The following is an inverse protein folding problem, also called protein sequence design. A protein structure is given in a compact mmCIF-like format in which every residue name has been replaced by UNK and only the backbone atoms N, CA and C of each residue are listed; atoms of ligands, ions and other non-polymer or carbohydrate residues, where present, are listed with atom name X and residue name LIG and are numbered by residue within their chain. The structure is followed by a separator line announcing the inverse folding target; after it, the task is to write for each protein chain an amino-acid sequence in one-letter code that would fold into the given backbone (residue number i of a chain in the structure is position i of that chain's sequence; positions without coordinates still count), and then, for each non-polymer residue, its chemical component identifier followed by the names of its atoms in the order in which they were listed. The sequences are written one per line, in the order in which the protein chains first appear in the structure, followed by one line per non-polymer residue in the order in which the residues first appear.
data_IF_076197004468
#
_entry.id   IF_076197004468
#
_cell.length_a   1.000
_cell.length_b   1.000
_cell.length_c   1.000
_cell.angle_alpha   90.00
_cell.angle_beta   90.00
_cell.angle_gamma   90.00
#
_symmetry.space_group_name_H-M   'P 1'
#
loop_
_entity.id
_entity.type
_entity.pdbx_description
1 polymer ?
#
# COMPACT_ATOMS: atom_id res chain seq x y z
N UNK A 1 35.00 16.09 -50.13
CA UNK A 1 34.05 15.86 -48.93
C UNK A 1 33.05 14.76 -48.89
N UNK A 2 34.21 13.61 -48.59
CA UNK A 2 32.86 12.73 -49.13
C UNK A 2 31.39 12.42 -48.27
N UNK A 3 30.11 12.22 -49.33
CA UNK A 3 28.89 12.25 -48.75
C UNK A 3 28.45 11.29 -47.69
N UNK A 4 28.06 11.27 -46.75
CA UNK A 4 27.37 9.99 -45.88
C UNK A 4 26.42 9.20 -46.60
N UNK A 5 26.90 7.72 -46.68
CA UNK A 5 25.75 6.97 -47.99
C UNK A 5 24.94 6.64 -47.19
N UNK A 6 23.63 7.38 -47.46
CA UNK A 6 22.20 7.50 -46.90
C UNK A 6 21.85 5.52 -46.50
N UNK A 7 21.66 5.02 -47.22
CA UNK A 7 22.00 3.53 -46.64
C UNK A 7 22.45 2.67 -45.68
N UNK A 8 23.40 3.17 -44.98
CA UNK A 8 24.17 3.56 -43.77
C UNK A 8 23.51 4.15 -42.84
N UNK A 9 22.88 5.28 -42.86
CA UNK A 9 22.01 6.11 -42.08
C UNK A 9 20.95 5.39 -41.65
N UNK A 10 19.82 4.68 -42.76
CA UNK A 10 18.71 4.17 -42.47
C UNK A 10 18.63 2.70 -41.78
N UNK A 11 19.74 2.25 -42.36
CA UNK A 11 19.66 0.64 -41.23
C UNK A 11 20.65 0.97 -39.93
N UNK A 12 21.09 1.73 -39.39
CA UNK A 12 21.56 1.98 -38.01
C UNK A 12 19.92 2.77 -37.13
N UNK A 13 19.21 3.77 -38.06
CA UNK A 13 17.97 4.28 -37.44
C UNK A 13 17.34 2.96 -37.26
N UNK A 14 17.05 1.86 -38.02
CA UNK A 14 16.30 0.76 -38.19
C UNK A 14 16.36 -0.18 -37.06
N UNK A 15 17.91 -0.71 -36.75
CA UNK A 15 18.34 -1.27 -35.65
C UNK A 15 18.43 -0.82 -34.78
N UNK A 16 18.21 0.40 -34.35
CA UNK A 16 17.88 1.27 -32.74
C UNK A 16 16.37 1.32 -32.72
N UNK A 17 15.18 1.62 -33.69
CA UNK A 17 13.86 1.85 -33.52
C UNK A 17 13.78 0.55 -32.89
N UNK A 18 14.18 -0.55 -33.72
CA UNK A 18 14.04 -2.35 -33.38
C UNK A 18 14.66 -2.85 -31.89
N UNK A 19 15.59 -2.52 -31.44
CA UNK A 19 16.81 -2.73 -30.11
C UNK A 19 15.56 -2.05 -29.04
N UNK A 20 15.40 -0.20 -29.40
CA UNK A 20 14.10 0.19 -28.18
C UNK A 20 13.33 -0.60 -28.04
N UNK A 21 12.28 -0.93 -29.28
CA UNK A 21 11.21 -1.60 -29.12
C UNK A 21 11.17 -2.68 -28.29
N UNK A 22 12.48 -3.86 -28.10
CA UNK A 22 12.28 -5.10 -27.45
C UNK A 22 12.49 -4.69 -25.35
N UNK A 23 12.89 -3.73 -25.65
CA UNK A 23 13.19 -3.08 -23.89
C UNK A 23 11.71 -2.53 -23.89
N UNK A 24 11.13 -3.32 -23.04
CA UNK A 24 9.76 -3.20 -23.23
C UNK A 24 9.56 -2.98 -21.23
N UNK A 25 9.39 -1.75 -20.82
CA UNK A 25 9.71 -1.62 -19.50
C UNK A 25 8.74 -2.65 -18.61
N UNK A 26 8.87 -3.35 -17.89
CA UNK A 26 8.25 -4.07 -16.93
C UNK A 26 7.44 -3.36 -16.12
N UNK A 27 6.14 -3.36 -16.25
CA UNK A 27 5.27 -1.56 -15.36
C UNK A 27 5.73 -2.43 -13.99
N UNK A 28 6.26 -0.91 -13.54
CA UNK A 28 6.71 -0.93 -12.14
C UNK A 28 5.54 -0.95 -11.23
N UNK A 29 5.41 -1.68 -10.31
CA UNK A 29 4.05 -2.28 -9.48
C UNK A 29 4.08 -1.04 -8.45
N UNK A 30 3.50 -0.40 -8.32
CA UNK A 30 3.35 1.32 -7.28
C UNK A 30 2.38 0.68 -6.76
N UNK A 31 2.04 0.22 -5.40
CA UNK A 31 0.62 -0.07 -4.48
C UNK A 31 0.24 1.87 -4.29
N UNK A 32 -0.70 1.99 -4.48
CA UNK A 32 -1.56 2.83 -4.08
C UNK A 32 -2.22 2.59 -2.60
N UNK A 33 -2.38 2.90 -1.56
CA UNK A 33 -3.14 2.84 -0.60
C UNK A 33 -4.34 3.84 -0.16
N UNK A 34 -5.11 3.65 -0.37
CA UNK A 34 -6.45 4.27 -0.10
C UNK A 34 -6.44 5.11 1.54
N UNK A 35 -6.27 6.20 1.57
CA UNK A 35 -6.44 6.55 2.88
C UNK A 35 -7.64 5.98 3.55
N UNK A 36 -7.50 5.62 4.60
CA UNK A 36 -8.60 4.94 5.85
C UNK A 36 -9.04 5.62 6.96
N UNK A 37 -8.77 6.64 6.93
CA UNK A 37 -9.31 8.10 7.73
C UNK A 37 -9.18 9.46 7.18
N UNK A 38 -9.45 10.30 7.79
CA UNK A 38 -9.44 11.67 7.68
C UNK A 38 -9.07 12.40 9.00
N UNK A 39 -8.25 13.44 9.23
CA UNK A 39 -7.92 13.91 10.56
C UNK A 39 -9.97 14.73 10.31
N UNK A 40 -9.89 14.76 11.96
CA UNK A 40 -11.03 15.26 12.58
C UNK A 40 -11.01 16.75 13.05
N UNK A 41 -12.00 17.09 12.16
CA UNK A 41 -12.01 18.91 12.42
C UNK A 41 -12.47 19.11 13.50
N UNK A 42 -12.40 20.10 14.05
CA UNK A 42 -12.84 21.37 15.51
C UNK A 42 -13.38 22.33 14.75
N UNK A 43 -14.84 22.22 15.74
CA UNK A 43 -15.21 23.14 15.33
C UNK A 43 -16.13 24.07 17.06
N UNK A 44 -15.03 24.85 17.00
CA UNK A 44 -15.05 25.13 18.27
C UNK A 44 -15.69 26.62 18.44
N UNK A 45 -16.21 27.36 17.26
CA UNK A 45 -16.86 28.48 17.08
C UNK A 45 -18.01 28.35 16.28
N UNK A 46 -18.39 27.30 16.45
CA UNK A 46 -19.89 27.08 15.98
C UNK A 46 -20.60 26.70 17.22
N UNK A 47 -21.75 27.71 17.74
CA UNK A 47 -22.95 27.73 19.07
C UNK A 47 -21.74 26.76 20.27
N UNK A 48 -22.48 26.93 21.13
CA UNK A 48 -22.05 27.27 22.70
C UNK A 48 -22.07 26.06 22.53
N UNK A 49 -20.77 24.92 23.10
CA UNK A 49 -21.24 23.69 23.48
C UNK A 49 -21.92 22.92 24.41
N UNK A 50 -22.54 22.34 24.58
CA UNK A 50 -23.78 21.42 24.75
C UNK A 50 -23.49 21.49 26.37
N UNK A 51 -24.38 21.71 27.46
CA UNK A 51 -23.76 21.10 28.46
C UNK A 51 -23.30 19.83 29.23
N UNK A 52 -24.00 19.22 28.30
CA UNK A 52 -24.05 17.45 28.23
C UNK A 52 -23.25 16.90 27.25
N UNK A 53 -22.23 15.90 26.95
CA UNK A 53 -22.28 15.30 25.92
C UNK A 53 -22.42 13.84 25.85
N UNK A 54 -23.05 13.41 25.00
CA UNK A 54 -23.47 11.77 24.87
C UNK A 54 -22.51 11.28 24.17
N UNK A 55 -21.51 10.55 24.50
CA UNK A 55 -19.83 10.13 24.06
C UNK A 55 -20.31 8.56 23.44
N UNK A 56 -20.18 8.51 22.54
CA UNK A 56 -20.57 7.31 22.15
C UNK A 56 -19.27 6.17 22.90
N UNK A 57 -19.78 4.83 22.86
CA UNK A 57 -18.66 3.85 23.37
C UNK A 57 -18.20 3.10 22.36
N UNK A 58 -17.03 3.35 22.19
CA UNK A 58 -16.17 2.31 21.37
C UNK A 58 -15.08 0.95 21.98
N UNK A 59 -15.41 0.25 21.08
CA UNK A 59 -14.79 -1.00 21.16
C UNK A 59 -13.81 -1.26 20.02
N UNK A 60 -12.77 -1.63 20.25
CA UNK A 60 -11.25 -2.44 19.23
C UNK A 60 -11.45 -3.47 19.26
N UNK A 61 -11.08 -4.26 18.43
CA UNK A 61 -10.96 -5.68 17.36
C UNK A 61 -9.41 -5.66 16.18
N UNK A 62 -8.76 -6.18 16.90
CA UNK A 62 -7.93 -6.67 15.64
C UNK A 62 -7.93 -7.54 14.59
N UNK A 63 -8.21 -7.07 13.25
CA UNK A 63 -8.59 -8.08 12.36
C UNK A 63 -7.26 -8.68 12.22
N UNK A 64 -6.28 -8.30 11.44
CA UNK A 64 -5.18 -8.48 10.63
C UNK A 64 -3.53 -7.55 10.75
N UNK A 65 -3.00 -8.42 11.73
CA UNK A 65 -1.33 -8.15 11.19
C UNK A 65 -1.00 -8.53 9.92
N UNK A 66 -0.23 -8.05 8.55
CA UNK A 66 0.76 -7.83 7.90
C UNK A 66 2.10 -7.56 7.61
N UNK A 67 2.97 -8.08 7.80
CA UNK A 67 4.29 -7.89 7.84
C UNK A 67 4.69 -7.72 5.90
N UNK A 68 5.84 -7.16 6.02
CA UNK A 68 7.09 -6.41 4.65
C UNK A 68 7.57 -8.08 4.17
N UNK A 69 7.60 -8.40 3.04
CA UNK A 69 8.45 -9.53 2.37
C UNK A 69 9.51 -9.04 1.96
N UNK A 70 10.73 -9.18 2.25
CA UNK A 70 12.43 -9.43 1.17
C UNK A 70 11.82 -9.33 0.17
N UNK A 71 12.90 -9.07 -1.13
CA UNK A 71 13.44 -9.29 -2.28
C UNK A 71 13.12 -11.40 -2.41
N UNK A 72 12.45 -11.82 -3.18
CA UNK A 72 11.90 -12.96 -3.55
C UNK A 72 13.95 -13.54 -4.22
N UNK A 73 13.82 -14.62 -4.42
CA UNK A 73 15.47 -15.29 -5.02
C UNK A 73 15.02 -14.98 -6.48
N UNK A 74 13.77 -15.13 -7.17
CA UNK A 74 13.00 -14.62 -8.43
C UNK A 74 13.68 -13.38 -8.90
N UNK A 75 14.13 -12.22 -7.86
CA UNK A 75 14.20 -10.67 -8.47
C UNK A 75 13.19 -10.21 -8.67
N UNK A 76 11.75 -10.22 -8.56
CA UNK A 76 10.55 -9.87 -8.37
C UNK A 76 10.20 -9.37 -7.08
N UNK A 77 10.36 -7.18 -7.60
CA UNK A 77 10.05 -6.94 -6.09
C UNK A 77 8.91 -6.29 -6.59
N UNK A 78 7.74 -5.38 -5.54
CA UNK A 78 6.82 -4.55 -5.85
C UNK A 78 7.80 -3.26 -4.81
N UNK A 79 6.95 -1.91 -5.05
CA UNK A 79 7.30 -1.01 -4.08
C UNK A 79 6.69 -0.88 -2.79
N UNK A 80 6.13 -1.67 -2.65
CA UNK A 80 5.21 -2.40 -1.45
C UNK A 80 6.09 -3.40 -0.78
N UNK A 81 6.26 -4.44 -0.87
CA UNK A 81 6.71 -5.78 -0.84
C UNK A 81 7.33 -5.30 0.86
N UNK A 82 8.07 -4.09 0.99
CA UNK A 82 8.74 -3.56 2.06
C UNK A 82 7.86 -3.38 3.29
N UNK A 83 6.13 -2.90 2.99
CA UNK A 83 5.46 -2.26 4.28
C UNK A 83 4.63 -3.28 4.83
N UNK A 84 4.71 -2.98 6.07
CA UNK A 84 3.59 -3.79 7.20
C UNK A 84 2.41 -3.10 7.47
N UNK A 85 1.40 -3.58 7.45
CA UNK A 85 -0.52 -2.97 7.93
C UNK A 85 -0.97 -4.02 8.88
N UNK A 86 -1.22 -2.78 9.40
CA UNK A 86 -2.30 -3.48 11.05
C UNK A 86 -3.52 -3.02 10.51
N UNK A 87 -4.78 -3.85 10.50
CA UNK A 87 -5.87 -3.78 10.34
C UNK A 87 -6.45 -4.37 11.53
N UNK A 88 -7.74 -3.08 11.74
CA UNK A 88 -8.17 -3.12 13.07
C UNK A 88 -9.75 -2.87 12.90
N UNK A 89 -10.96 -3.40 13.72
CA UNK A 89 -12.00 -2.89 13.49
C UNK A 89 -12.28 -1.73 14.73
N UNK A 90 -13.12 -0.77 14.45
CA UNK A 90 -13.88 0.53 15.67
C UNK A 90 -15.72 0.15 15.44
N UNK A 91 -15.51 -0.68 17.05
CA UNK A 91 -17.44 -0.48 16.50
C UNK A 91 -17.91 0.69 17.40
N UNK A 92 -18.74 1.00 17.49
CA UNK A 92 -19.35 2.44 18.64
C UNK A 92 -19.92 3.37 18.02
N UNK A 93 -18.42 3.72 17.00
CA UNK A 93 -18.76 5.04 16.62
C UNK A 93 -19.65 5.91 15.43
N UNK A 94 -19.58 7.13 16.38
CA UNK A 94 -20.82 7.68 15.47
C UNK A 94 -20.12 9.17 14.76
N UNK A 95 -20.56 9.47 13.38
CA UNK A 95 -20.74 10.60 12.84
C UNK A 95 -20.83 11.93 13.48
N UNK A 96 -19.87 12.94 13.52
CA UNK A 96 -19.50 14.13 14.43
C UNK A 96 -18.47 13.87 15.43
N UNK A 97 -18.18 12.71 15.96
CA UNK A 97 -17.35 12.52 16.81
C UNK A 97 -15.96 12.03 16.10
N UNK A 98 -14.72 12.71 16.68
CA UNK A 98 -13.24 11.77 16.29
C UNK A 98 -13.18 11.10 17.17
N UNK A 99 -12.19 10.36 16.62
CA UNK A 99 -11.10 9.11 17.81
C UNK A 99 -9.50 9.90 17.97
N UNK A 100 -9.46 9.81 19.29
CA UNK A 100 -7.71 10.03 19.85
C UNK A 100 -7.63 8.52 19.54
N UNK A 101 -6.49 8.15 19.56
CA UNK A 101 -5.81 6.85 19.71
C UNK A 101 -4.28 6.73 20.32
N UNK A 102 -4.73 6.32 21.66
CA UNK A 102 -3.30 5.98 22.19
C UNK A 102 -2.64 4.93 22.41
N UNK A 103 -1.21 4.96 22.13
CA UNK A 103 -0.09 4.00 21.72
C UNK A 103 0.46 3.85 22.99
N UNK A 104 0.58 2.36 23.47
CA UNK A 104 1.52 2.65 24.59
C UNK A 104 2.40 1.02 24.08
N UNK A 105 3.40 0.77 24.61
CA UNK A 105 4.52 -0.07 24.43
C UNK A 105 5.89 -0.22 23.61
N UNK A 106 5.99 -0.83 22.87
CA UNK A 106 7.04 -0.88 21.49
C UNK A 106 6.17 -1.07 20.54
N UNK A 107 6.42 0.23 19.41
CA UNK A 107 6.11 0.21 18.13
C UNK A 107 6.87 -0.32 17.12
N UNK A 108 6.33 -0.90 15.76
CA UNK A 108 6.96 -0.75 14.72
C UNK A 108 8.06 -0.20 14.49
N UNK A 109 8.99 -0.12 14.28
CA UNK A 109 9.94 0.91 13.64
C UNK A 109 9.42 1.81 12.22
N UNK A 110 9.59 2.82 12.38
CA UNK A 110 9.11 4.15 11.83
C UNK A 110 7.42 3.77 11.17
N UNK A 111 6.84 3.12 12.70
CA UNK A 111 5.54 3.42 12.93
C UNK A 111 4.95 4.88 13.44
N UNK A 112 4.31 5.49 12.08
CA UNK A 112 4.13 6.80 12.28
C UNK A 112 2.60 6.89 13.01
N UNK A 113 2.08 6.83 13.60
CA UNK A 113 0.69 7.04 14.87
C UNK A 113 0.20 8.42 14.15
N UNK A 114 -0.96 8.69 14.11
CA UNK A 114 -1.96 9.90 13.87
C UNK A 114 -1.61 10.44 15.66
N UNK A 115 -1.40 11.72 15.13
CA UNK A 115 -0.96 12.80 16.14
C UNK A 115 -1.86 13.97 16.70
N UNK A 116 -3.32 13.36 15.70
CA UNK A 116 -4.51 14.47 16.29
C UNK A 116 -6.02 13.14 16.13
N UNK A 117 -6.81 13.64 16.83
CA UNK A 117 -7.67 12.80 16.38
C UNK A 117 -7.91 12.63 14.92
N UNK A 118 -9.13 11.60 14.55
CA UNK A 118 -9.43 10.89 13.41
C UNK A 118 -10.68 10.54 13.21
N UNK A 119 -11.21 10.86 11.91
CA UNK A 119 -12.28 10.14 11.51
C UNK A 119 -12.36 9.23 10.43
N UNK A 120 -12.69 7.90 11.16
CA UNK A 120 -12.90 7.08 9.95
C UNK A 120 -13.74 7.24 8.93
N UNK A 121 -13.28 6.99 7.34
CA UNK A 121 -13.75 7.04 6.41
C UNK A 121 -15.09 5.71 6.20
N UNK A 122 -16.46 5.93 6.20
CA UNK A 122 -17.30 5.26 6.38
C UNK A 122 -17.12 4.27 4.97
N UNK A 123 -17.40 3.05 5.14
CA UNK A 123 -16.80 1.45 4.74
C UNK A 123 -15.47 1.29 4.33
N UNK A 124 -15.11 1.63 5.32
CA UNK A 124 -13.32 1.33 4.81
C UNK A 124 -13.01 1.00 6.19
N UNK A 125 -11.82 -0.02 6.47
CA UNK A 125 -11.38 -0.50 7.28
C UNK A 125 -10.30 0.40 7.97
N UNK A 126 -10.31 0.70 9.16
CA UNK A 126 -8.99 1.34 9.66
C UNK A 126 -7.60 0.26 9.56
N UNK A 127 -6.79 1.29 9.19
CA UNK A 127 -5.69 0.37 9.25
C UNK A 127 -4.44 2.00 8.96
N UNK A 128 -3.29 0.76 10.01
CA UNK A 128 -1.71 1.78 9.57
C UNK A 128 -0.89 0.70 9.14
N UNK A 129 -0.28 1.94 8.06
CA UNK A 129 0.83 1.01 7.62
C UNK A 129 1.93 1.59 7.96
N UNK A 130 3.60 0.56 8.45
CA UNK A 130 4.76 1.24 8.39
C UNK A 130 5.58 0.50 7.45
N UNK A 131 6.84 1.25 7.20
CA UNK A 131 7.71 0.57 6.71
C UNK A 131 8.68 -0.25 7.20
N UNK A 132 8.22 -1.48 7.38
CA UNK A 132 8.65 -2.85 7.76
C UNK A 132 10.32 -2.85 7.04
N UNK A 133 10.88 -2.51 6.06
CA UNK A 133 12.29 -3.32 5.41
C UNK A 133 11.81 -3.89 4.57
N UNK A 134 13.06 -4.12 3.67
CA UNK A 134 13.21 -5.19 2.62
C UNK A 134 13.78 -6.87 2.97
N UNK A 135 14.07 -7.04 3.98
CA UNK A 135 14.50 -8.33 4.38
C UNK A 135 12.95 -9.13 5.20
N UNK A 136 13.22 -10.14 5.33
CA UNK A 136 12.34 -11.12 5.96
C UNK A 136 12.83 -11.49 7.14
N UNK A 137 13.95 -10.80 7.94
CA UNK A 137 14.13 -10.58 8.93
C UNK A 137 13.55 -9.32 9.36
N UNK A 138 12.64 -9.15 10.99
CA UNK A 138 11.53 -8.56 10.98
C UNK A 138 11.66 -8.36 12.59
N UNK A 139 11.98 -7.51 13.51
CA UNK A 139 11.85 -7.25 14.94
C UNK A 139 10.28 -7.32 15.04
N UNK A 140 10.30 -8.17 16.52
CA UNK A 140 9.33 -7.85 17.19
C UNK A 140 8.82 -6.90 18.00
N UNK A 141 7.27 -6.74 17.90
CA UNK A 141 6.86 -5.23 18.73
C UNK A 141 5.64 -6.02 19.19
N UNK A 142 5.00 -5.06 20.46
CA UNK A 142 3.85 -5.29 21.33
C UNK A 142 3.40 -4.19 22.22
N UNK A 143 2.35 -3.33 21.49
CA UNK A 143 2.17 -2.08 22.14
C UNK A 143 0.54 -2.61 22.42
N UNK A 144 -0.04 -1.57 23.17
CA UNK A 144 -1.67 -1.79 23.18
C UNK A 144 -1.86 0.05 22.80
N UNK A 145 -3.38 -0.18 22.22
CA UNK A 145 -4.15 0.66 21.70
C UNK A 145 -5.35 1.32 22.15
N UNK A 146 -5.44 2.14 22.66
CA UNK A 146 -6.90 2.83 23.28
C UNK A 146 -7.51 3.69 22.14
N UNK A 147 -8.62 3.77 22.24
CA UNK A 147 -9.60 4.61 21.43
C UNK A 147 -10.38 5.57 22.42
N UNK A 148 -10.10 6.63 22.15
CA UNK A 148 -11.30 8.03 23.10
C UNK A 148 -11.96 8.73 21.72
N UNK A 149 -13.57 8.80 21.82
CA UNK A 149 -14.24 9.55 21.28
C UNK A 149 -14.09 10.67 21.45
N UNK A 150 -13.87 11.90 21.03
CA UNK A 150 -13.69 13.14 21.04
C UNK A 150 -14.81 13.71 20.23
N UNK A 151 -15.88 14.96 20.50
CA UNK A 151 -16.24 15.74 20.01
C UNK A 151 -15.24 16.90 18.76
N UNK A 152 -16.63 17.34 18.54
CA UNK A 152 -16.32 18.91 17.56
C UNK A 152 -15.30 19.83 18.75
N UNK A 153 -15.80 19.86 19.71
CA UNK A 153 -15.22 20.90 21.15
C UNK A 153 -13.84 20.39 21.70
N UNK A 154 -13.41 19.44 21.43
CA UNK A 154 -12.28 18.97 22.03
C UNK A 154 -12.61 18.55 22.93
N UNK A 155 -13.77 18.23 23.51
CA UNK A 155 -14.09 17.22 24.20
C UNK A 155 -13.93 15.65 24.77
N UNK A 156 -13.38 14.70 25.44
CA UNK A 156 -12.53 13.44 25.36
C UNK A 156 -13.96 13.05 26.25
N UNK A 157 -14.51 11.63 25.39
CA UNK A 157 -15.49 10.87 26.00
C UNK A 157 -14.70 9.72 26.98
N UNK A 158 -14.92 8.27 27.29
CA UNK A 158 -14.54 7.40 28.13
C UNK A 158 -13.77 6.47 27.18
N UNK A 159 -12.50 6.35 27.53
CA UNK A 159 -11.16 5.47 26.63
C UNK A 159 -12.32 4.16 25.93
N UNK A 160 -11.69 3.42 24.95
CA UNK A 160 -12.03 1.70 25.06
C UNK A 160 -11.36 1.10 26.03
N UNK A 161 -11.87 -0.10 26.08
CA UNK A 161 -10.71 -1.40 26.79
C UNK A 161 -9.31 -1.36 26.23
N UNK A 162 -8.05 -1.44 26.40
CA UNK A 162 -7.32 -1.55 25.81
C UNK A 162 -6.75 -2.71 24.78
N UNK A 163 -6.93 -2.80 24.21
CA UNK A 163 -6.44 -3.86 22.76
C UNK A 163 -4.77 -3.92 22.77
N UNK A 164 -4.45 -5.17 22.84
CA UNK A 164 -2.92 -5.68 22.77
C UNK A 164 -2.81 -6.24 21.26
N UNK A 165 -1.89 -5.17 21.18
CA UNK A 165 -1.44 -5.59 19.34
C UNK A 165 0.23 -6.21 19.71
N UNK A 166 0.18 -7.53 19.37
CA UNK A 166 1.50 -8.09 19.47
C UNK A 166 2.19 -8.96 18.12
N UNK A 167 3.06 -8.60 17.52
CA UNK A 167 4.16 -9.53 16.60
C UNK A 167 5.38 -10.10 17.38
N UNK A 168 5.40 -11.36 17.03
CA UNK A 168 7.16 -12.60 17.38
C UNK A 168 8.21 -11.57 16.76
N UNK A 169 8.00 -11.13 15.61
CA UNK A 169 9.30 -10.67 14.69
C UNK A 169 9.32 -12.15 13.73
N UNK A 170 10.20 -12.27 12.71
CA UNK A 170 10.54 -13.55 12.12
C UNK A 170 12.07 -13.14 11.77
N UNK A 171 12.82 -14.35 11.23
CA UNK A 171 14.27 -14.39 10.98
C UNK A 171 14.22 -15.52 10.30
N UNK A 172 15.26 -15.19 8.81
CA UNK A 172 15.06 -15.99 7.86
C UNK A 172 15.64 -17.10 8.43
N UNK A 173 15.80 -17.58 9.46
CA UNK A 173 16.21 -19.03 9.81
C UNK A 173 14.80 -19.57 9.99
N UNK A 174 13.67 -19.29 10.11
CA UNK A 174 12.16 -19.99 10.54
C UNK A 174 11.72 -20.20 9.32
N UNK A 175 12.12 -21.19 8.13
CA UNK A 175 11.39 -22.40 7.61
C UNK A 175 10.27 -21.54 6.58
N UNK A 176 11.14 -21.04 5.19
CA UNK A 176 10.34 -20.45 4.21
C UNK A 176 8.69 -20.51 3.42
N UNK A 177 8.71 -19.66 3.30
CA UNK A 177 7.40 -19.60 2.15
C UNK A 177 7.30 -20.03 1.03
N UNK A 178 6.55 -20.87 1.05
CA UNK A 178 6.12 -22.29 -0.24
C UNK A 178 5.72 -21.38 -1.30
N UNK A 179 6.34 -20.78 -2.22
CA UNK A 179 5.55 -20.04 -3.32
C UNK A 179 5.95 -20.97 -4.40
N UNK A 180 4.01 -21.45 -4.70
CA UNK A 180 3.66 -22.09 -6.01
C UNK A 180 3.65 -21.33 -6.78
N UNK A 181 4.68 -21.40 -7.79
CA UNK A 181 4.90 -20.54 -9.28
C UNK A 181 3.38 -20.54 -10.00
N UNK A 182 3.01 -19.53 -10.34
CA UNK A 182 2.11 -20.22 -11.31
C UNK A 182 2.85 -19.81 -12.84
N UNK A 183 2.39 -20.85 -13.84
CA UNK A 183 3.02 -21.14 -15.15
C UNK A 183 3.46 -20.03 -15.55
N UNK A 184 4.47 -19.84 -16.19
CA UNK A 184 4.44 -18.38 -17.39
C UNK A 184 3.22 -18.31 -18.37
N UNK A 185 2.87 -17.40 -18.60
CA UNK A 185 1.92 -16.83 -19.97
C UNK A 185 2.89 -17.77 -21.51
N UNK A 186 2.17 -18.34 -21.45
CA UNK A 186 2.76 -18.85 -23.17
C UNK A 186 3.41 -17.93 -24.26
N UNK A 187 4.31 -18.03 -24.57
CA UNK A 187 4.87 -16.94 -25.39
C UNK A 187 4.26 -16.72 -27.21
N UNK A 188 3.27 -17.87 -27.13
CA UNK A 188 2.56 -18.15 -28.52
C UNK A 188 1.76 -16.62 -28.60
N UNK A 189 0.97 -15.75 -27.93
CA UNK A 189 0.14 -14.99 -27.95
C UNK A 189 1.26 -13.21 -28.69
N UNK A 190 2.42 -13.33 -28.38
CA UNK A 190 3.08 -12.57 -28.81
C UNK A 190 3.32 -12.79 -30.39
N UNK A 191 3.84 -13.88 -30.59
CA UNK A 191 4.36 -13.86 -32.18
C UNK A 191 2.76 -13.92 -33.29
N UNK A 192 2.31 -14.20 -32.59
CA UNK A 192 1.03 -14.31 -33.44
C UNK A 192 0.35 -12.49 -33.86
N UNK A 193 0.38 -11.61 -33.09
CA UNK A 193 0.33 -10.30 -33.39
C UNK A 193 1.66 -10.10 -34.20
N UNK A 194 2.20 -10.28 -34.51
CA UNK A 194 4.37 -9.98 -35.20
C UNK A 194 3.70 -10.74 -36.47
N UNK A 195 3.04 -11.64 -36.36
CA UNK A 195 2.99 -12.48 -38.41
C UNK A 195 1.60 -11.57 -38.63
N UNK A 196 0.54 -11.17 -37.93
CA UNK A 196 -0.55 -10.41 -38.22
C UNK A 196 -0.08 -9.20 -38.98
N UNK A 197 1.21 -8.29 -38.22
CA UNK A 197 1.28 -6.97 -38.95
C UNK A 197 2.06 -7.40 -40.29
N UNK A 198 3.06 -8.31 -40.34
CA UNK A 198 3.77 -8.39 -41.22
C UNK A 198 3.11 -9.08 -42.46
N UNK A 199 1.84 -9.64 -42.39
CA UNK A 199 0.88 -9.71 -43.36
C UNK A 199 0.20 -8.54 -43.87
N UNK A 200 -0.12 -7.63 -43.10
CA UNK A 200 -0.86 -6.05 -43.64
C UNK A 200 0.21 -5.32 -44.60
N UNK A 201 1.53 -5.58 -43.56
CA UNK A 201 2.70 -4.69 -44.62
C UNK A 201 3.05 -5.15 -46.19
N UNK A 202 3.07 -6.66 -46.15
CA UNK A 202 3.32 -6.97 -47.59
C UNK A 202 2.12 -7.10 -48.75
N UNK A 203 0.85 -7.05 -47.96
CA UNK A 203 -0.63 -6.53 -48.58
C UNK A 203 -0.47 -5.48 -49.22
N UNK A 204 0.06 -4.44 -48.32
CA UNK A 204 -0.12 -2.82 -48.80
C UNK A 204 1.35 -2.55 -49.96
N UNK A 205 2.18 -3.41 -50.51
CA UNK A 205 3.46 -3.13 -50.97
C UNK A 205 3.54 -4.04 -52.28
N UNK A 206 1.80 -4.67 -52.72
CA UNK A 206 1.57 -5.29 -53.38
C UNK A 206 0.57 -4.46 -54.57
N UNK A 207 0.11 -3.74 -54.36
CA UNK A 207 -0.80 -2.62 -54.97
C UNK A 207 -0.04 -1.34 -55.22
#
# INVERSE_FOLDING_TARGET
MPQPNFKHLVMSTLAIATALAFVSPNPAQACSYAESYAPFEFAPDDEKAPDVANFPVLELALERISRGKGVDRSGGTTSCDGDGLIDFTISGWQEGYGIHLDFEGTLPDNFLPPTHPIEPLEGRPLYFLWHDGSTDDQEPFSFTLTATPVDQWGRKGQPSAPLLIAHPGSTSDSGGCNVTTAPPASPLSAALIALAMGFALIRRARH
#
